data_IF_755817983359
#
_entry.id   IF_755817983359
#
_cell.length_a   1.000
_cell.length_b   1.000
_cell.length_c   1.000
_cell.angle_alpha   90.00
_cell.angle_beta   90.00
_cell.angle_gamma   90.00
#
_symmetry.space_group_name_H-M   'P 1'
#
loop_
_entity.id
_entity.type
_entity.pdbx_description
1 polymer ?
#
# COMPACT_ATOMS: atom_id res chain seq x y z
N UNK A 1 -36.41 -35.11 3.64
CA UNK A 1 -36.12 -34.89 4.80
C UNK A 1 -34.49 -35.43 5.16
N UNK A 2 -33.41 -34.79 4.66
CA UNK A 2 -32.31 -35.34 5.69
C UNK A 2 -30.47 -34.60 4.91
N UNK A 3 -30.70 -34.02 3.83
CA UNK A 3 -29.50 -33.65 3.25
C UNK A 3 -29.60 -32.24 2.86
N UNK A 4 -30.61 -31.48 2.70
CA UNK A 4 -30.22 -30.00 2.33
C UNK A 4 -30.58 -29.04 3.64
N UNK A 5 -30.58 -28.94 5.00
CA UNK A 5 -30.09 -28.65 5.75
C UNK A 5 -28.66 -28.20 6.80
N UNK A 6 -28.38 -29.12 6.17
CA UNK A 6 -26.76 -28.94 6.76
C UNK A 6 -25.07 -28.11 6.41
N UNK A 7 -25.74 -27.25 5.36
CA UNK A 7 -24.77 -26.42 4.67
C UNK A 7 -25.02 -24.83 4.99
N UNK A 8 -25.58 -24.95 6.15
CA UNK A 8 -26.00 -23.53 6.68
C UNK A 8 -25.08 -22.87 7.96
N UNK A 9 -24.17 -23.08 8.27
CA UNK A 9 -23.72 -22.90 9.07
C UNK A 9 -22.07 -22.94 9.49
N UNK A 10 -21.81 -21.74 7.85
CA UNK A 10 -20.48 -21.52 8.04
C UNK A 10 -20.59 -19.67 8.37
N UNK A 11 -21.11 -19.55 9.34
CA UNK A 11 -21.70 -18.25 9.32
C UNK A 11 -20.64 -16.89 9.12
N UNK A 12 -20.51 -16.82 8.26
CA UNK A 12 -19.87 -16.15 7.20
C UNK A 12 -20.38 -14.18 7.66
N UNK A 13 -18.84 -13.95 8.65
CA UNK A 13 -19.30 -12.92 9.18
C UNK A 13 -19.27 -12.13 8.29
N UNK A 14 -20.25 -11.66 7.87
CA UNK A 14 -20.54 -10.16 6.79
C UNK A 14 -19.95 -8.61 6.99
N UNK A 15 -19.10 -8.86 8.17
CA UNK A 15 -18.41 -7.55 8.78
C UNK A 15 -16.93 -7.69 8.24
N UNK A 16 -16.47 -7.16 6.88
CA UNK A 16 -15.02 -6.90 6.59
C UNK A 16 -14.20 -6.60 7.48
N UNK A 17 -14.67 -5.49 8.83
CA UNK A 17 -14.35 -5.10 9.25
C UNK A 17 -13.36 -5.50 10.45
N UNK A 18 -14.16 -7.01 10.42
CA UNK A 18 -12.90 -8.35 11.66
C UNK A 18 -12.16 -9.03 10.76
N UNK A 19 -12.12 -8.94 9.22
CA UNK A 19 -10.79 -9.65 8.79
C UNK A 19 -9.83 -9.67 9.53
N UNK A 20 -8.93 -10.89 10.00
CA UNK A 20 -7.90 -11.12 9.95
C UNK A 20 -6.74 -9.89 10.25
N UNK A 21 -6.56 -9.67 9.03
CA UNK A 21 -5.58 -8.61 8.75
C UNK A 21 -5.43 -7.35 9.51
N UNK A 22 -7.10 -6.56 9.41
CA UNK A 22 -7.36 -5.87 9.86
C UNK A 22 -7.55 -5.74 11.22
N UNK A 23 -7.51 -6.60 12.02
CA UNK A 23 -7.41 -6.91 13.94
C UNK A 23 -6.00 -6.68 14.09
N UNK A 24 -5.05 -7.20 13.31
CA UNK A 24 -3.71 -7.40 13.21
C UNK A 24 -2.85 -5.91 12.67
N UNK A 25 -3.16 -5.53 12.17
CA UNK A 25 -2.74 -4.09 11.86
C UNK A 25 -3.65 -3.50 13.22
N UNK A 26 -4.71 -3.11 13.42
CA UNK A 26 -5.36 -2.52 14.52
C UNK A 26 -4.58 -2.64 15.86
N UNK A 27 -4.42 -4.05 16.27
CA UNK A 27 -3.25 -4.45 17.13
C UNK A 27 -1.78 -3.90 17.46
N UNK A 28 -1.07 -4.02 16.34
CA UNK A 28 0.25 -3.55 16.32
C UNK A 28 0.23 -2.27 16.38
N UNK A 29 -0.68 -1.29 15.88
CA UNK A 29 -0.51 0.21 16.29
C UNK A 29 -1.13 0.19 17.40
N UNK A 30 -1.95 -0.52 18.45
CA UNK A 30 -1.61 -0.51 19.47
C UNK A 30 -0.72 -0.19 20.77
N UNK A 31 0.42 -1.53 20.14
CA UNK A 31 1.25 -1.75 21.32
C UNK A 31 2.70 -1.21 20.67
N UNK A 32 2.80 -0.66 19.46
CA UNK A 32 4.09 0.62 19.45
C UNK A 32 4.37 1.16 20.37
N UNK A 33 3.67 1.81 20.75
CA UNK A 33 3.94 2.77 22.41
C UNK A 33 4.96 2.44 23.37
N UNK A 34 4.92 1.02 24.03
CA UNK A 34 5.25 0.30 25.07
C UNK A 34 6.17 -0.93 24.53
N UNK A 35 6.44 -1.35 23.62
CA UNK A 35 7.63 -2.25 23.34
C UNK A 35 7.89 -2.80 21.97
N UNK A 36 8.93 -1.73 21.44
CA UNK A 36 9.22 -1.44 19.97
C UNK A 36 9.31 -2.83 19.27
N UNK A 37 10.11 -3.39 20.14
CA UNK A 37 10.59 -5.18 19.28
C UNK A 37 9.57 -5.95 19.35
N UNK A 38 8.21 -5.54 19.50
CA UNK A 38 6.97 -6.51 19.87
C UNK A 38 6.40 -6.24 18.75
N UNK A 39 6.44 -4.67 18.44
CA UNK A 39 5.88 -4.01 17.44
C UNK A 39 6.48 -3.97 16.06
N UNK A 40 8.07 -4.32 15.81
CA UNK A 40 8.66 -4.68 14.76
C UNK A 40 8.70 -6.15 14.39
N UNK A 41 8.14 -6.93 15.36
CA UNK A 41 7.74 -8.42 15.57
C UNK A 41 6.36 -8.50 14.62
N UNK A 42 5.19 -7.84 15.20
CA UNK A 42 3.82 -7.79 14.81
C UNK A 42 3.93 -7.00 13.65
N UNK A 43 4.90 -6.43 12.82
CA UNK A 43 4.89 -5.61 11.62
C UNK A 43 5.27 -6.04 10.67
N UNK A 44 6.30 -7.13 10.82
CA UNK A 44 7.03 -8.12 10.33
C UNK A 44 5.94 -9.12 10.45
N UNK A 45 4.92 -9.60 11.06
CA UNK A 45 3.98 -10.46 10.92
C UNK A 45 2.62 -10.22 9.99
N UNK A 46 2.20 -8.64 10.05
CA UNK A 46 1.69 -8.02 9.27
C UNK A 46 1.68 -7.77 7.96
N UNK A 47 3.30 -7.52 7.92
CA UNK A 47 3.67 -7.79 6.16
C UNK A 47 3.52 -9.05 5.22
N UNK A 48 3.62 -9.91 5.99
CA UNK A 48 3.55 -11.32 5.64
C UNK A 48 2.22 -11.80 5.38
N UNK A 49 1.26 -11.47 6.55
CA UNK A 49 -0.34 -11.93 6.25
C UNK A 49 -1.08 -10.53 5.54
N UNK A 50 -0.48 -9.75 4.92
CA UNK A 50 -1.02 -8.68 3.78
C UNK A 50 -0.33 -9.74 2.52
N UNK A 51 0.67 -10.38 2.54
CA UNK A 51 0.83 -11.29 1.14
C UNK A 51 -0.07 -11.98 0.95
N UNK A 52 -0.69 -12.61 2.17
CA UNK A 52 -1.34 -14.19 1.91
C UNK A 52 -2.82 -13.48 1.78
N UNK A 53 -3.01 -12.86 2.26
CA UNK A 53 -4.87 -12.17 2.50
C UNK A 53 -5.25 -12.32 1.03
N UNK A 54 -4.38 -11.49 0.16
CA UNK A 54 -5.14 -11.35 -1.43
C UNK A 54 -4.82 -12.89 -2.20
N UNK A 55 -3.70 -13.70 -1.49
CA UNK A 55 -4.01 -14.81 -2.53
C UNK A 55 -5.04 -15.80 -1.57
N UNK A 56 -5.40 -15.60 -0.42
CA UNK A 56 -6.34 -16.10 0.26
C UNK A 56 -8.04 -15.82 -0.44
N UNK A 57 -8.03 -14.70 -0.47
CA UNK A 57 -9.14 -13.74 -1.10
C UNK A 57 -9.68 -14.20 -2.61
N UNK A 58 -8.29 -14.92 -3.12
CA UNK A 58 -8.70 -14.55 -4.47
C UNK A 58 -9.06 -16.96 -4.42
N UNK A 59 -8.62 -17.19 -3.85
CA UNK A 59 -8.78 -19.18 -3.37
C UNK A 59 -10.40 -18.79 -3.34
N UNK A 60 -10.38 -18.16 -2.15
CA UNK A 60 -12.35 -18.53 -1.49
C UNK A 60 -12.97 -17.65 -2.35
N UNK A 61 -12.92 -16.67 -3.44
CA UNK A 61 -13.81 -16.21 -4.15
C UNK A 61 -14.37 -14.43 -3.31
N UNK A 62 -13.57 -14.61 -2.30
CA UNK A 62 -14.32 -13.24 -1.49
C UNK A 62 -13.50 -12.08 -1.82
N UNK A 63 -13.16 -11.66 -3.02
CA UNK A 63 -12.24 -10.43 -3.41
C UNK A 63 -13.37 -9.09 -3.40
N UNK A 64 -13.27 -8.29 -2.71
CA UNK A 64 -13.82 -7.09 -2.82
C UNK A 64 -12.98 -5.93 -2.59
N UNK A 65 -13.69 -4.84 -3.08
CA UNK A 65 -13.67 -3.37 -3.21
C UNK A 65 -13.27 -2.89 -1.70
N UNK A 66 -13.99 -3.13 -0.80
CA UNK A 66 -13.83 -2.43 0.49
C UNK A 66 -12.64 -2.99 0.75
N UNK A 67 -12.58 -4.40 0.83
CA UNK A 67 -11.10 -5.08 1.21
C UNK A 67 -10.18 -4.74 0.82
N UNK A 68 -9.43 -4.27 -0.75
CA UNK A 68 -8.89 -4.15 -1.26
C UNK A 68 -8.36 -2.65 -0.91
N UNK A 69 -9.50 -1.66 -0.56
CA UNK A 69 -9.26 -0.30 -0.17
C UNK A 69 -8.97 -0.34 1.60
N UNK A 70 -9.69 -1.32 1.61
CA UNK A 70 -8.89 -1.19 3.30
C UNK A 70 -7.16 -1.70 3.70
N UNK A 71 -7.24 -3.01 3.02
CA UNK A 71 -5.67 -3.55 2.76
C UNK A 71 -4.47 -2.43 2.32
N UNK A 72 -4.96 -1.79 1.63
CA UNK A 72 -4.39 -0.28 0.84
C UNK A 72 -4.25 0.55 1.82
N UNK A 73 -4.91 1.03 2.71
CA UNK A 73 -5.13 1.67 3.62
C UNK A 73 -4.36 1.08 4.99
N UNK A 74 -4.45 -0.08 4.97
CA UNK A 74 -3.48 -0.24 6.53
C UNK A 74 -2.32 -0.77 6.21
N UNK A 75 -1.81 -0.96 5.05
CA UNK A 75 -0.74 -0.72 4.83
C UNK A 75 0.58 0.34 5.21
N UNK A 76 -0.53 1.53 4.73
CA UNK A 76 0.19 2.76 4.68
C UNK A 76 0.48 3.09 6.00
N UNK A 77 -0.75 2.98 6.90
CA UNK A 77 -0.83 3.74 8.39
C UNK A 77 0.24 2.69 9.10
N UNK A 78 0.82 1.42 8.61
CA UNK A 78 1.65 0.95 9.59
C UNK A 78 3.19 1.21 8.97
N UNK A 79 3.20 1.45 7.76
CA UNK A 79 4.41 2.40 7.30
C UNK A 79 4.59 3.95 7.70
N UNK A 80 3.74 4.43 7.77
CA UNK A 80 3.34 6.06 8.40
C UNK A 80 3.75 6.16 10.11
N UNK A 81 3.66 4.84 10.63
CA UNK A 81 4.07 5.29 12.52
C UNK A 81 5.70 4.44 12.17
N UNK A 82 5.89 3.56 11.66
CA UNK A 82 7.26 3.28 11.76
C UNK A 82 7.64 4.58 11.19
N UNK A 83 7.53 4.88 9.73
CA UNK A 83 8.55 6.65 10.01
C UNK A 83 8.41 7.83 11.15
N UNK A 84 6.96 7.94 11.23
CA UNK A 84 6.57 8.56 12.37
C UNK A 84 7.81 8.51 13.73
N UNK A 85 7.67 7.32 14.19
CA UNK A 85 9.00 6.81 15.66
C UNK A 85 10.46 7.31 14.98
N UNK A 86 10.77 6.83 13.50
CA UNK A 86 12.01 7.46 13.14
C UNK A 86 12.44 9.10 12.92
N UNK A 87 11.48 9.97 12.69
CA UNK A 87 11.28 10.86 13.40
C UNK A 87 11.58 11.67 14.32
N UNK A 88 11.29 10.80 15.51
CA UNK A 88 11.25 11.09 16.44
C UNK A 88 13.14 10.71 16.75
N UNK A 89 13.69 9.55 16.57
CA UNK A 89 14.94 8.98 16.79
C UNK A 89 15.96 9.93 15.86
N UNK A 90 15.61 10.05 14.75
CA UNK A 90 16.72 10.78 14.09
C UNK A 90 16.05 12.47 13.34
N UNK A 91 15.80 13.33 14.50
CA UNK A 91 15.20 14.25 14.03
C UNK A 91 15.89 15.30 13.64
N UNK A 92 17.59 15.14 13.09
CA UNK A 92 17.87 15.53 11.87
C UNK A 92 17.22 15.42 10.01
N UNK A 93 16.93 14.42 9.94
CA UNK A 93 16.23 13.32 9.09
C UNK A 93 14.21 13.96 8.93
N UNK A 94 13.75 14.38 9.74
CA UNK A 94 12.39 14.56 10.20
C UNK A 94 11.84 15.01 8.83
N UNK A 95 12.18 15.96 8.14
CA UNK A 95 11.49 16.63 7.20
C UNK A 95 11.29 15.70 5.81
N UNK A 96 12.59 15.21 5.81
CA UNK A 96 12.81 13.57 4.54
C UNK A 96 11.51 12.44 5.15
N UNK A 97 11.52 12.43 6.02
CA UNK A 97 10.71 11.25 6.40
C UNK A 97 9.02 12.15 6.58
N UNK A 98 8.79 12.97 6.45
CA UNK A 98 7.85 13.81 6.96
C UNK A 98 7.04 13.78 5.21
N UNK A 99 8.09 14.02 4.34
CA UNK A 99 7.79 14.26 2.73
C UNK A 99 7.67 12.92 2.41
N UNK A 100 8.49 11.69 2.80
CA UNK A 100 8.04 10.20 2.40
C UNK A 100 6.51 10.09 2.58
N UNK A 101 6.32 9.97 3.83
CA UNK A 101 4.61 9.90 4.23
C UNK A 101 3.84 10.83 3.56
N UNK A 102 4.16 11.74 3.00
CA UNK A 102 2.95 12.70 2.42
C UNK A 102 3.15 12.56 0.86
N UNK A 103 4.04 12.11 0.10
CA UNK A 103 4.44 11.40 -1.03
C UNK A 103 3.83 9.81 -1.63
N UNK A 104 3.68 9.43 -0.17
CA UNK A 104 3.25 7.94 -0.22
C UNK A 104 2.10 7.98 -0.37
N UNK A 105 1.06 8.58 0.92
CA UNK A 105 -0.39 8.95 1.04
C UNK A 105 -0.99 9.36 -0.54
N UNK A 106 -0.53 10.33 -0.90
CA UNK A 106 -1.11 10.85 -1.83
C UNK A 106 -0.79 10.32 -3.32
N UNK A 107 0.38 9.63 -3.30
CA UNK A 107 0.86 8.94 -4.45
C UNK A 107 -0.12 7.75 -4.64
N UNK A 108 -0.38 7.08 -3.73
CA UNK A 108 -1.73 5.78 -3.90
C UNK A 108 -2.94 6.29 -3.59
N UNK A 109 -3.22 7.15 -2.82
CA UNK A 109 -4.99 7.98 -2.96
C UNK A 109 -4.97 8.64 -4.13
N UNK A 110 -4.44 9.19 -5.02
CA UNK A 110 -4.56 9.86 -6.08
C UNK A 110 -5.27 8.45 -7.29
N UNK A 111 -3.67 7.42 -7.11
CA UNK A 111 -4.34 6.25 -8.14
C UNK A 111 -5.16 5.59 -7.85
N UNK A 112 -4.99 5.28 -6.80
CA UNK A 112 -6.18 4.15 -6.28
C UNK A 112 -7.77 4.62 -6.62
N UNK A 113 -7.87 6.66 -6.46
CA UNK A 113 -8.90 7.02 -7.03
C UNK A 113 -9.06 7.24 -8.46
N UNK A 114 -7.90 7.39 -9.34
CA UNK A 114 -7.94 7.62 -10.85
C UNK A 114 -8.08 6.24 -11.08
N UNK A 115 -7.98 4.88 -10.79
CA UNK A 115 -8.24 3.88 -11.26
C UNK A 115 -9.55 3.35 -11.08
N UNK A 116 -10.30 3.45 -9.86
CA UNK A 116 -11.83 3.18 -9.76
C UNK A 116 -12.83 4.31 -10.52
N UNK A 117 -12.51 5.54 -10.58
CA UNK A 117 -13.32 6.68 -11.33
C UNK A 117 -12.90 5.93 -13.23
N UNK A 118 -11.72 5.62 -13.23
CA UNK A 118 -11.60 5.52 -14.76
C UNK A 118 -12.01 3.99 -15.19
N UNK A 119 -11.79 2.84 -14.37
CA UNK A 119 -13.19 1.60 -14.74
C UNK A 119 -14.42 1.56 -14.87
N UNK A 120 -14.51 3.03 -14.93
CA UNK A 120 -16.32 3.35 -15.00
C UNK A 120 -16.09 3.93 -16.65
N UNK A 121 -15.55 3.84 -17.13
CA UNK A 121 -15.50 4.60 -18.70
C UNK A 121 -14.19 3.88 -19.22
N UNK A 122 -14.52 2.69 -19.64
CA UNK A 122 -13.35 1.83 -20.64
C UNK A 122 -12.94 2.19 -22.17
N UNK A 123 -13.01 3.58 -22.08
CA UNK A 123 -13.00 3.52 -24.09
C UNK A 123 -12.38 5.00 -24.43
N UNK A 124 -11.77 5.41 -23.70
CA UNK A 124 -10.31 5.99 -24.31
C UNK A 124 -8.84 5.69 -23.38
N UNK A 125 -8.31 5.06 -24.36
CA UNK A 125 -6.68 4.80 -24.38
C UNK A 125 -5.98 5.65 -24.26
N UNK A 126 -5.82 6.35 -22.36
CA UNK A 126 -4.58 7.21 -22.64
C UNK A 126 -3.18 6.74 -23.08
N UNK A 127 -2.11 7.21 -23.56
CA UNK A 127 -1.04 6.66 -24.24
C UNK A 127 -0.61 5.75 -23.51
N UNK A 128 -0.40 4.70 -24.48
CA UNK A 128 0.54 3.41 -24.65
C UNK A 128 2.35 3.61 -23.87
N UNK A 129 2.87 4.83 -24.08
CA UNK A 129 4.05 4.80 -23.16
C UNK A 129 4.45 5.50 -21.54
N UNK A 130 3.19 6.56 -21.24
CA UNK A 130 3.08 6.75 -19.79
C UNK A 130 2.51 5.27 -19.35
N UNK A 131 1.94 4.14 -19.59
CA UNK A 131 1.81 3.08 -18.32
C UNK A 131 2.83 2.17 -19.02
N UNK A 132 4.14 1.93 -19.74
CA UNK A 132 4.92 1.02 -19.83
C UNK A 132 5.25 0.46 -18.85
N UNK A 133 5.89 1.90 -17.91
CA UNK A 133 6.72 1.72 -17.09
C UNK A 133 6.30 1.46 -15.86
N UNK A 134 5.03 1.83 -15.56
CA UNK A 134 3.82 1.44 -14.39
C UNK A 134 3.28 0.21 -14.11
N UNK A 135 2.95 -0.52 -15.69
CA UNK A 135 2.40 -1.70 -16.23
C UNK A 135 3.02 -2.65 -15.80
N UNK A 136 4.72 -2.28 -16.31
CA UNK A 136 5.64 -3.62 -16.02
C UNK A 136 5.92 -3.77 -14.21
N UNK A 137 5.95 -2.73 -13.72
CA UNK A 137 5.89 -2.56 -12.07
C UNK A 137 4.82 -3.14 -11.42
N UNK A 138 3.16 -3.40 -11.88
CA UNK A 138 2.56 -3.84 -11.29
C UNK A 138 1.92 -5.19 -12.24
N UNK A 139 2.40 -5.77 -13.31
CA UNK A 139 2.30 -6.55 -14.26
C UNK A 139 3.23 -8.14 -13.37
N UNK A 140 4.10 -7.81 -12.64
CA UNK A 140 4.54 -8.23 -12.25
C UNK A 140 4.62 -8.29 -10.58
N UNK A 141 4.08 -9.51 -9.94
CA UNK A 141 3.70 -9.43 -8.46
C UNK A 141 5.19 -10.04 -7.75
N UNK A 142 6.10 -10.16 -8.72
CA UNK A 142 7.41 -10.23 -8.05
C UNK A 142 8.24 -9.08 -7.72
N UNK A 143 8.18 -7.97 -8.83
CA UNK A 143 9.18 -7.10 -8.94
C UNK A 143 8.06 -6.03 -7.64
N UNK A 144 6.70 -6.45 -7.65
CA UNK A 144 5.70 -5.37 -6.50
C UNK A 144 6.47 -5.60 -4.76
N UNK A 145 6.38 -7.09 -4.85
CA UNK A 145 6.93 -7.51 -3.92
C UNK A 145 8.08 -7.18 -3.72
N UNK A 146 9.04 -7.41 -4.54
CA UNK A 146 10.69 -7.03 -4.25
C UNK A 146 10.47 -5.29 -3.51
N UNK A 147 9.74 -4.65 -4.55
CA UNK A 147 10.45 -3.07 -3.94
C UNK A 147 9.18 -2.75 -3.02
N UNK A 148 8.24 -3.46 -2.26
CA UNK A 148 7.54 -2.82 -1.02
C UNK A 148 8.26 -3.62 0.09
N UNK A 149 8.42 -4.81 -0.19
CA UNK A 149 9.31 -5.63 0.46
C UNK A 149 11.19 -5.06 1.03
N UNK A 150 11.68 -4.56 -0.02
CA UNK A 150 12.93 -3.87 -0.04
C UNK A 150 12.81 -2.09 0.65
N UNK A 151 11.79 -2.01 0.66
CA UNK A 151 11.25 -0.26 1.05
C UNK A 151 11.23 -0.48 2.33
N UNK A 152 10.50 -1.75 2.82
CA UNK A 152 9.86 -1.76 4.72
C UNK A 152 11.31 -2.48 5.08
N UNK A 153 12.11 -2.87 4.20
CA UNK A 153 13.13 -3.76 4.88
C UNK A 153 14.06 -2.51 5.05
N UNK A 154 14.30 -0.96 4.65
CA UNK A 154 14.87 -0.52 5.03
C UNK A 154 14.72 0.53 5.82
N UNK A 155 13.63 0.75 6.32
CA UNK A 155 13.13 1.42 7.33
C UNK A 155 13.08 0.73 8.91
N UNK A 156 12.94 -0.83 8.33
CA UNK A 156 13.38 -1.23 10.01
C UNK A 156 14.82 -1.48 9.99
N UNK A 157 15.64 -1.82 8.90
CA UNK A 157 17.42 -1.94 9.49
C UNK A 157 17.78 -0.37 9.85
N UNK A 158 17.10 0.89 9.36
CA UNK A 158 17.27 2.08 9.62
C UNK A 158 16.35 2.15 11.65
N UNK A 159 15.57 1.31 12.04
CA UNK A 159 14.94 1.25 13.04
C UNK A 159 16.03 0.43 13.85
N UNK A 160 16.61 -0.51 13.72
CA UNK A 160 17.03 -1.79 14.10
C UNK A 160 18.74 -1.07 14.54
N UNK A 161 19.29 -0.56 13.83
CA UNK A 161 20.67 -0.23 13.65
C UNK A 161 20.48 1.28 15.05
N UNK A 162 19.06 1.36 15.33
CA UNK A 162 19.16 2.38 16.46
C UNK A 162 19.38 1.78 17.77
N UNK A 163 19.36 0.20 17.60
CA UNK A 163 18.91 -0.46 19.23
C UNK A 163 19.82 -1.14 19.23
N UNK A 164 20.90 -1.49 18.38
CA UNK A 164 21.95 -2.26 18.30
C UNK A 164 23.41 -1.58 18.80
N UNK A 165 23.64 -1.54 19.74
CA UNK A 165 25.01 -1.04 20.21
C UNK A 165 26.16 -1.17 19.30
N UNK A 166 26.68 -2.22 18.40
CA UNK A 166 27.94 -2.05 17.71
C UNK A 166 26.82 -2.78 16.55
N UNK A 167 26.48 -2.30 15.63
CA UNK A 167 26.02 -3.22 14.67
C UNK A 167 27.40 -3.66 13.53
N UNK A 168 27.51 -4.61 12.97
CA UNK A 168 28.29 -5.69 11.98
C UNK A 168 28.30 -4.34 10.90
N UNK A 169 29.15 -4.83 10.03
CA UNK A 169 29.33 -3.83 8.57
C UNK A 169 28.13 -4.27 7.59
N UNK A 170 27.77 -5.63 7.69
CA UNK A 170 26.72 -6.07 7.31
C UNK A 170 25.55 -5.51 7.12
N UNK A 171 25.29 -4.87 8.08
CA UNK A 171 23.84 -4.32 8.39
C UNK A 171 24.14 -3.05 7.50
N UNK A 172 24.98 -2.19 7.76
CA UNK A 172 25.63 -1.15 6.80
C UNK A 172 25.50 -1.15 5.17
N UNK A 173 25.87 -2.30 4.80
CA UNK A 173 25.67 -2.82 3.74
C UNK A 173 24.16 -3.33 2.85
N UNK A 174 23.60 -3.87 3.48
CA UNK A 174 22.20 -4.08 3.69
C UNK A 174 20.93 -2.83 3.69
N UNK A 175 21.77 -1.91 4.50
CA UNK A 175 20.57 -0.62 4.50
C UNK A 175 21.47 0.12 3.33
N UNK A 176 22.40 -0.20 2.59
CA UNK A 176 22.81 0.59 1.57
C UNK A 176 21.59 0.10 0.20
N UNK A 177 21.92 -1.12 0.24
CA UNK A 177 21.11 -2.20 -0.84
C UNK A 177 19.51 -1.38 -0.82
N UNK A 178 18.92 -2.11 0.40
CA UNK A 178 17.74 -1.76 0.55
C UNK A 178 17.17 -0.06 0.26
N UNK A 179 18.48 0.85 0.81
CA UNK A 179 18.06 2.00 0.42
C UNK A 179 18.17 2.40 -1.35
N UNK A 180 18.62 2.05 -2.26
CA UNK A 180 18.69 1.67 -3.68
C UNK A 180 17.31 1.51 -4.20
N UNK A 181 16.28 0.72 -3.27
CA UNK A 181 15.30 -0.08 -3.89
C UNK A 181 14.37 0.94 -3.31
N UNK A 182 14.38 1.67 -1.82
CA UNK A 182 13.81 2.58 -0.95
C UNK A 182 13.57 3.89 -2.38
N UNK A 183 14.35 4.37 -2.66
CA UNK A 183 15.08 5.17 -3.58
C UNK A 183 14.58 5.05 -5.30
N UNK A 184 13.89 3.91 -5.47
CA UNK A 184 13.39 3.56 -7.07
C UNK A 184 11.99 3.31 -6.07
N UNK A 185 11.38 3.12 -5.33
CA UNK A 185 10.03 3.13 -5.17
C UNK A 185 9.58 4.59 -4.70
N UNK A 186 10.04 5.43 -3.97
CA UNK A 186 10.21 6.91 -4.14
C UNK A 186 9.96 7.00 -5.65
N UNK A 187 10.85 7.17 -6.15
CA UNK A 187 10.93 7.56 -7.92
C UNK A 187 9.35 7.15 -8.62
N UNK A 188 8.98 5.67 -8.04
CA UNK A 188 8.05 5.01 -8.72
C UNK A 188 6.12 5.63 -7.73
N UNK A 189 6.26 6.32 -6.66
CA UNK A 189 5.46 6.96 -6.06
C UNK A 189 5.22 8.53 -6.97
N UNK A 190 6.25 8.90 -7.41
CA UNK A 190 6.09 10.22 -7.89
C UNK A 190 5.66 10.21 -9.50
N UNK A 191 5.87 9.26 -9.93
CA UNK A 191 5.57 8.45 -11.40
C UNK A 191 4.15 8.29 -11.56
N UNK A 192 3.16 7.48 -10.42
CA UNK A 192 2.14 7.62 -10.28
C UNK A 192 1.43 8.53 -9.70
N UNK A 193 1.18 9.52 -8.85
CA UNK A 193 1.13 10.97 -8.78
C UNK A 193 0.96 11.45 -10.32
N UNK A 194 1.97 11.58 -11.04
CA UNK A 194 1.89 12.17 -12.60
C UNK A 194 0.88 11.55 -13.10
N UNK A 195 0.98 9.97 -13.15
CA UNK A 195 0.04 9.37 -14.45
C UNK A 195 -1.12 9.53 -13.52
N UNK A 196 -1.47 9.41 -12.21
CA UNK A 196 -3.20 9.26 -11.75
C UNK A 196 -3.56 10.86 -11.84
N UNK A 197 -3.42 11.61 -12.18
CA UNK A 197 -3.14 13.26 -12.04
C UNK A 197 -3.62 13.44 -13.66
N UNK A 198 -2.85 13.10 -14.54
CA UNK A 198 -3.46 13.09 -16.15
C UNK A 198 -4.60 12.65 -16.43
N UNK A 199 -4.69 11.23 -15.78
CA UNK A 199 -6.01 10.32 -16.08
C UNK A 199 -6.89 11.48 -15.54
N UNK A 200 -7.13 11.87 -14.26
CA UNK A 200 -8.38 12.89 -13.67
C UNK A 200 -8.35 13.76 -14.41
N UNK A 201 -7.53 14.52 -14.42
CA UNK A 201 -7.48 15.62 -15.66
C UNK A 201 -8.35 15.31 -17.25
N UNK A 202 -8.48 13.97 -17.82
CA UNK A 202 -8.45 13.67 -19.37
C UNK A 202 -10.40 13.19 -18.64
N UNK A 203 -10.47 12.24 -18.10
CA UNK A 203 -11.92 12.65 -17.11
C UNK A 203 -12.93 13.50 -17.11
N UNK A 204 -11.94 14.18 -16.05
CA UNK A 204 -12.87 15.93 -16.13
C UNK A 204 -13.37 16.75 -17.23
N UNK A 205 -12.08 16.57 -18.00
CA UNK A 205 -12.22 16.96 -19.73
C UNK A 205 -13.72 16.75 -20.66
N UNK A 206 -13.62 15.03 -20.11
CA UNK A 206 -14.91 14.06 -20.93
C UNK A 206 -16.04 14.66 -20.56
N UNK A 207 -15.91 14.48 -18.74
CA UNK A 207 -17.18 14.93 -18.60
C UNK A 207 -18.08 16.23 -18.51
N UNK A 208 -16.74 17.64 -18.85
CA UNK A 208 -17.05 18.46 -19.55
C UNK A 208 -17.47 18.82 -20.71
N UNK A 209 -16.98 18.15 -21.54
CA UNK A 209 -17.65 18.05 -23.09
C UNK A 209 -19.01 17.16 -23.24
N UNK A 210 -19.45 16.26 -22.22
CA UNK A 210 -20.79 15.26 -22.03
C UNK A 210 -21.46 16.45 -21.71
N UNK A 211 -21.57 17.29 -20.45
CA UNK A 211 -22.27 18.31 -20.02
C UNK A 211 -22.71 19.55 -20.97
N UNK A 212 -21.70 19.78 -21.87
CA UNK A 212 -21.78 20.60 -22.81
C UNK A 212 -22.41 20.76 -24.01
N UNK A 213 -22.48 19.40 -24.60
CA UNK A 213 -23.07 18.77 -25.74
C UNK A 213 -24.78 18.72 -24.72
N UNK A 214 -24.91 17.93 -24.18
CA UNK A 214 -26.33 17.95 -23.11
C UNK A 214 -27.26 19.38 -23.62
N UNK A 215 -26.46 20.21 -23.18
CA UNK A 215 -27.11 21.73 -22.89
C UNK A 215 -27.39 22.37 -24.03
N UNK A 216 -26.86 21.59 -25.28
CA UNK A 216 -27.62 21.96 -27.14
C UNK A 216 -28.32 21.36 -27.53
N UNK A 217 -28.64 20.31 -26.79
CA UNK A 217 -29.90 19.26 -26.80
C UNK A 217 -31.25 20.01 -26.37
#
# INVERSE_FOLDING_TARGET
MSKIQKRSQLQYTDNVFLFVPNLIASLSLYYMKWHPKVCVTLYCISCLLDAVDGNAARYFDQCSKFGAVLDMVTDRCTTTCLLCFLSIQYPQWTILFQFLVSLDFSSHYMHMYSSMTAGSTSHKKLSESDYKFLHLYYNSSTVLFIMCAGNELFFVILYFLKFLPEPSEAWYYLLGASGIICFAKQFINVVQIVNASKVLATIDKEDRQKALSAKEQ
#
